data_IF_458774276153
#
_entry.id   IF_458774276153
#
_cell.length_a   1.000
_cell.length_b   1.000
_cell.length_c   1.000
_cell.angle_alpha   90.00
_cell.angle_beta   90.00
_cell.angle_gamma   90.00
#
_symmetry.space_group_name_H-M   'P 1'
#
loop_
_entity.id
_entity.type
_entity.pdbx_description
1 polymer ?
#
# COMPACT_ATOMS: atom_id res chain seq x y z
N UNK A 1 6.09 60.13 11.31
CA UNK A 1 5.56 59.65 12.40
C UNK A 1 5.25 57.80 12.28
N UNK A 2 5.93 56.69 12.44
CA UNK A 2 5.94 54.92 12.52
C UNK A 2 4.25 54.85 12.86
N UNK A 3 3.43 54.81 12.11
CA UNK A 3 2.20 53.74 12.49
C UNK A 3 3.14 52.27 12.30
N UNK A 4 2.72 51.87 13.22
CA UNK A 4 2.96 50.40 13.66
C UNK A 4 1.59 49.96 13.27
N UNK A 5 1.47 49.64 12.21
CA UNK A 5 0.30 48.34 11.69
C UNK A 5 0.09 47.25 12.61
N UNK A 6 -0.37 46.93 13.49
CA UNK A 6 -0.63 45.59 14.33
C UNK A 6 -1.60 44.69 13.69
N UNK A 7 -1.27 43.81 12.58
CA UNK A 7 -2.51 43.04 12.25
C UNK A 7 -2.46 42.32 13.48
N UNK A 8 -3.71 41.77 13.61
CA UNK A 8 -3.99 41.13 14.66
C UNK A 8 -3.15 39.72 14.63
N UNK A 9 -2.29 39.54 15.65
CA UNK A 9 -1.71 38.00 15.57
C UNK A 9 -2.67 36.46 15.93
N UNK A 10 -4.16 37.63 16.07
CA UNK A 10 -5.31 35.66 15.27
C UNK A 10 -5.24 35.72 14.24
N UNK A 11 -5.26 36.33 12.94
CA UNK A 11 -5.19 35.70 12.09
C UNK A 11 -4.45 35.16 11.54
N UNK A 12 -3.04 35.16 11.87
CA UNK A 12 -2.07 34.66 11.57
C UNK A 12 -2.02 32.95 12.34
N UNK A 13 -2.63 32.63 13.56
CA UNK A 13 -3.21 32.29 14.60
C UNK A 13 -3.90 31.18 13.59
N UNK A 14 -4.72 31.70 13.21
CA UNK A 14 -6.23 31.15 12.35
C UNK A 14 -5.31 30.14 10.87
N UNK A 15 -4.35 30.73 10.78
CA UNK A 15 -3.85 30.59 9.24
C UNK A 15 -2.95 29.37 9.55
N UNK A 16 -2.30 29.39 10.46
CA UNK A 16 -1.16 27.99 11.45
C UNK A 16 -2.06 27.03 11.66
N UNK A 17 -3.61 27.14 12.18
CA UNK A 17 -3.96 26.42 12.59
C UNK A 17 -4.67 25.52 11.91
N UNK A 18 -5.10 25.58 10.20
CA UNK A 18 -5.53 24.63 9.31
C UNK A 18 -4.09 24.09 8.79
N UNK A 19 -3.21 24.51 8.91
CA UNK A 19 -1.63 23.53 8.72
C UNK A 19 -1.62 22.73 9.71
N UNK A 20 -1.70 22.61 10.82
CA UNK A 20 -1.50 21.73 11.74
C UNK A 20 -2.51 20.03 12.28
N UNK A 21 -3.36 20.22 10.91
CA UNK A 21 -4.93 19.20 11.17
C UNK A 21 -4.97 18.62 9.79
N UNK A 22 -4.22 18.24 9.33
CA UNK A 22 -4.37 17.38 8.02
C UNK A 22 -3.24 16.57 8.00
N UNK A 23 -2.35 16.69 8.29
CA UNK A 23 -1.76 14.91 8.69
C UNK A 23 -3.12 13.82 9.27
N UNK A 24 -3.61 13.24 8.65
CA UNK A 24 -4.36 12.50 9.12
C UNK A 24 -3.80 11.13 8.90
N UNK A 25 -3.15 11.00 10.74
CA UNK A 25 -2.84 9.88 10.94
C UNK A 25 -3.58 9.16 11.35
N UNK A 26 -4.18 8.27 9.65
CA UNK A 26 -5.21 6.99 9.53
C UNK A 26 -4.23 6.01 10.10
N UNK A 27 -4.17 5.92 11.72
CA UNK A 27 -3.62 4.46 12.14
C UNK A 27 -3.93 3.79 11.30
N UNK A 28 -2.99 2.75 10.78
CA UNK A 28 -3.50 1.78 9.67
C UNK A 28 -3.17 0.90 11.26
N UNK A 29 -3.96 -0.01 11.23
CA UNK A 29 -4.31 -0.90 12.34
C UNK A 29 -2.65 -2.28 11.56
N UNK A 30 -2.65 -2.62 12.96
CA UNK A 30 -1.33 -3.21 12.26
C UNK A 30 -1.79 -4.70 11.65
N UNK A 31 -3.14 -5.38 12.03
CA UNK A 31 -3.85 -6.00 11.41
C UNK A 31 -3.57 -5.40 9.92
N UNK A 32 -4.41 -4.38 9.32
CA UNK A 32 -4.31 -3.53 7.93
C UNK A 32 -3.09 -4.14 7.33
N UNK A 33 -1.91 -3.74 7.98
CA UNK A 33 -0.64 -3.77 7.60
C UNK A 33 -0.27 -5.36 7.31
N UNK A 34 -0.74 -6.31 8.32
CA UNK A 34 -0.17 -7.32 8.37
C UNK A 34 -1.00 -8.39 6.97
N UNK A 35 -2.35 -8.14 6.54
CA UNK A 35 -2.69 -8.04 5.49
C UNK A 35 -2.02 -7.46 4.02
N UNK A 36 -1.75 -6.13 4.02
CA UNK A 36 -0.99 -5.51 3.08
C UNK A 36 -0.12 -6.37 2.45
N UNK A 37 0.95 -6.89 3.76
CA UNK A 37 2.43 -7.55 3.44
C UNK A 37 2.21 -9.15 2.61
N UNK A 38 0.87 -9.49 2.96
CA UNK A 38 0.59 -10.54 2.75
C UNK A 38 0.61 -11.03 1.33
N UNK A 39 -0.18 -9.53 0.78
CA UNK A 39 -0.62 -9.12 -0.79
C UNK A 39 0.46 -9.02 -1.61
N UNK A 40 1.19 -7.78 -0.83
CA UNK A 40 2.22 -7.01 -1.62
C UNK A 40 3.50 -8.41 -1.90
N UNK A 41 3.40 -9.32 -0.97
CA UNK A 41 4.04 -10.29 -1.35
C UNK A 41 3.33 -11.28 -2.47
N UNK A 42 2.19 -11.70 -3.06
CA UNK A 42 1.41 -12.43 -3.87
C UNK A 42 1.92 -11.52 -5.16
N UNK A 43 1.37 -10.08 -5.20
CA UNK A 43 1.67 -9.56 -6.89
C UNK A 43 3.16 -9.32 -6.79
N UNK A 44 4.29 -9.24 -5.92
CA UNK A 44 5.90 -9.19 -6.29
C UNK A 44 5.79 -10.85 -7.14
N UNK A 45 5.38 -11.73 -6.30
CA UNK A 45 5.92 -13.22 -6.80
C UNK A 45 4.94 -13.72 -7.88
N UNK A 46 3.71 -12.99 -8.15
CA UNK A 46 2.98 -13.30 -9.34
C UNK A 46 3.43 -12.61 -10.53
N UNK A 47 4.39 -11.25 -10.47
CA UNK A 47 5.06 -10.22 -11.39
C UNK A 47 6.27 -10.71 -11.76
N UNK A 48 7.06 -11.87 -10.95
CA UNK A 48 8.73 -12.51 -11.47
C UNK A 48 7.83 -13.85 -11.66
N UNK A 49 6.92 -14.97 -11.29
CA UNK A 49 6.60 -15.92 -11.48
C UNK A 49 5.50 -16.33 -13.14
N UNK A 50 5.17 -15.35 -13.18
CA UNK A 50 3.48 -15.46 -13.34
C UNK A 50 3.47 -14.58 -14.90
N UNK A 51 4.46 -14.50 -15.47
CA UNK A 51 4.15 -13.69 -16.64
C UNK A 51 3.28 -14.46 -17.99
N UNK A 52 3.40 -15.40 -17.83
CA UNK A 52 3.10 -16.33 -19.07
C UNK A 52 1.44 -16.68 -18.67
N UNK A 53 0.83 -16.39 -17.86
CA UNK A 53 -0.69 -16.43 -17.01
C UNK A 53 -1.25 -15.90 -17.30
N UNK A 54 -2.53 -16.20 -18.50
CA UNK A 54 -3.44 -15.24 -19.10
C UNK A 54 -4.40 -14.18 -18.89
N UNK A 55 -4.30 -13.97 -17.14
CA UNK A 55 -4.54 -12.88 -16.43
C UNK A 55 -3.67 -11.82 -15.97
N UNK A 56 -2.42 -12.05 -16.41
CA UNK A 56 -0.91 -11.31 -16.05
C UNK A 56 -1.46 -9.69 -16.74
N UNK A 57 -1.62 -9.80 -17.64
CA UNK A 57 -1.51 -8.44 -18.54
C UNK A 57 -3.29 -7.95 -17.47
N UNK A 58 -4.01 -8.28 -17.35
CA UNK A 58 -4.88 -7.95 -16.56
C UNK A 58 -4.98 -7.43 -15.36
N UNK A 59 -4.86 -8.24 -14.35
CA UNK A 59 -4.36 -7.87 -13.33
C UNK A 59 -3.12 -6.91 -13.34
N UNK A 60 -2.20 -6.66 -14.15
CA UNK A 60 -1.67 -5.55 -13.75
C UNK A 60 -1.93 -4.04 -14.13
N UNK A 61 -3.12 -4.04 -15.47
CA UNK A 61 -3.66 -3.15 -15.48
C UNK A 61 -4.41 -2.34 -14.71
N UNK A 62 -5.23 -3.19 -14.09
CA UNK A 62 -6.25 -3.30 -12.99
C UNK A 62 -5.45 -2.83 -11.46
N UNK A 63 -4.66 -3.42 -11.20
CA UNK A 63 -4.01 -3.39 -9.78
C UNK A 63 -3.90 -1.56 -9.79
N UNK A 64 -3.28 -0.26 -10.65
CA UNK A 64 -3.27 0.73 -10.25
C UNK A 64 -4.30 1.62 -9.66
N UNK A 65 -5.42 1.10 -10.82
CA UNK A 65 -7.00 1.52 -10.65
C UNK A 65 -8.06 0.78 -9.20
N UNK A 66 -7.38 -0.15 -8.38
CA UNK A 66 -7.81 -0.23 -7.40
C UNK A 66 -7.50 0.87 -6.07
N UNK A 67 -8.87 1.41 -5.34
CA UNK A 67 -8.31 2.27 -4.44
C UNK A 67 -7.94 1.46 -3.13
N UNK A 68 -7.95 0.41 -2.73
CA UNK A 68 -7.00 -0.18 -2.40
C UNK A 68 -5.82 -0.04 -2.47
N UNK A 69 -5.27 -0.45 -3.29
CA UNK A 69 -3.94 -0.63 -3.99
C UNK A 69 -3.21 0.79 -3.75
N UNK A 70 -4.03 2.05 -4.40
CA UNK A 70 -3.67 3.07 -4.06
C UNK A 70 -3.14 3.59 -2.39
N UNK A 71 -4.42 2.89 -1.82
CA UNK A 71 -4.19 3.29 -0.40
C UNK A 71 -2.70 2.28 0.20
N UNK A 72 -2.93 1.23 -0.33
CA UNK A 72 -1.39 0.60 0.59
C UNK A 72 -0.23 0.93 -0.36
N UNK A 73 -0.39 1.33 -1.62
CA UNK A 73 1.22 1.58 -2.31
C UNK A 73 1.33 3.20 -1.61
N UNK A 74 0.85 3.76 -0.48
CA UNK A 74 1.11 4.58 0.05
C UNK A 74 1.98 4.79 1.41
N UNK A 75 1.40 3.80 1.70
CA UNK A 75 1.17 3.19 3.00
C UNK A 75 3.07 2.66 3.39
N UNK A 76 3.79 1.93 2.02
CA UNK A 76 5.02 1.66 2.27
C UNK A 76 5.68 2.52 2.66
N UNK A 77 5.59 3.91 2.63
CA UNK A 77 6.66 4.88 2.81
C UNK A 77 6.75 4.78 4.78
N UNK A 78 5.75 4.10 5.19
CA UNK A 78 5.49 4.69 6.81
C UNK A 78 5.56 2.89 7.40
N UNK A 79 6.03 1.98 6.56
CA UNK A 79 6.53 0.60 7.27
C UNK A 79 7.89 1.11 8.31
N UNK A 80 7.92 0.17 9.31
CA UNK A 80 9.41 0.19 9.82
C UNK A 80 10.12 -1.06 9.50
N UNK A 81 11.33 -1.30 9.40
CA UNK A 81 12.39 -2.00 9.35
C UNK A 81 11.99 -3.31 9.86
N UNK A 82 11.14 -3.66 10.83
CA UNK A 82 10.57 -5.10 11.09
C UNK A 82 9.56 -5.33 10.24
N UNK A 83 8.83 -4.55 9.81
CA UNK A 83 7.83 -4.63 8.94
C UNK A 83 8.24 -5.23 7.37
N UNK A 84 8.63 -4.46 6.91
CA UNK A 84 9.86 -4.56 5.37
C UNK A 84 10.46 -5.47 5.60
N UNK A 85 11.46 -6.01 6.67
CA UNK A 85 11.73 -7.64 6.49
C UNK A 85 10.76 -8.52 6.69
N UNK A 86 9.80 -9.03 7.51
CA UNK A 86 8.71 -9.20 7.23
C UNK A 86 7.78 -9.60 6.31
N UNK A 87 7.81 -8.66 5.27
CA UNK A 87 7.50 -9.25 4.18
C UNK A 87 7.93 -9.78 2.96
N UNK A 88 9.61 -8.97 2.86
CA UNK A 88 10.20 -9.59 2.17
C UNK A 88 10.78 -11.22 2.49
N UNK A 89 10.48 -11.85 3.19
CA UNK A 89 10.81 -13.00 3.94
C UNK A 89 9.66 -13.70 3.51
N UNK A 90 8.17 -13.00 3.56
CA UNK A 90 7.08 -13.79 2.85
C UNK A 90 7.20 -13.79 1.55
N UNK A 91 7.78 -12.49 0.67
CA UNK A 91 7.76 -12.78 -0.81
C UNK A 91 8.87 -14.10 -0.96
N UNK A 92 10.24 -14.28 -0.41
CA UNK A 92 10.78 -15.94 -0.24
C UNK A 92 10.22 -16.88 -0.21
N UNK A 93 9.20 -16.59 1.15
CA UNK A 93 8.12 -18.04 1.58
C UNK A 93 7.64 -18.31 0.44
N UNK A 94 6.46 -17.59 -0.06
CA UNK A 94 5.81 -17.33 -1.31
C UNK A 94 6.55 -18.12 -2.42
N UNK A 95 7.30 -17.19 -3.33
CA UNK A 95 8.47 -17.70 -4.36
C UNK A 95 8.68 -19.36 -3.98
N UNK A 96 9.03 -19.72 -3.08
CA UNK A 96 9.00 -21.18 -3.03
C UNK A 96 8.17 -21.93 -2.74
N UNK A 97 7.11 -21.48 -2.40
CA UNK A 97 5.61 -22.49 -2.42
C UNK A 97 5.18 -22.85 -4.28
N UNK A 98 5.43 -21.68 -4.55
CA UNK A 98 5.06 -21.23 -6.50
C UNK A 98 6.27 -22.31 -6.77
N UNK A 99 7.20 -22.43 -6.56
CA UNK A 99 8.82 -23.17 -7.26
C UNK A 99 8.57 -24.39 -6.88
N UNK A 100 7.66 -24.57 -6.10
CA UNK A 100 7.64 -26.36 -5.32
C UNK A 100 6.40 -27.14 -6.10
N UNK A 101 5.63 -25.94 -6.81
CA UNK A 101 4.53 -26.57 -7.53
C UNK A 101 3.28 -26.51 -6.45
N UNK A 102 3.22 -26.34 -5.47
CA UNK A 102 2.47 -26.25 -4.06
C UNK A 102 1.16 -25.29 -4.47
N UNK A 103 1.28 -24.32 -5.01
CA UNK A 103 0.50 -23.08 -5.65
C UNK A 103 0.73 -22.87 -7.27
N UNK A 104 -0.78 -22.31 -7.64
CA UNK A 104 -0.05 -22.05 -8.99
C UNK A 104 -0.75 -20.28 -9.93
N UNK A 105 0.07 -20.44 -10.68
CA UNK A 105 -0.79 -18.93 -11.20
C UNK A 105 -2.19 -18.41 -11.23
N UNK A 106 -2.98 -19.63 -11.48
CA UNK A 106 -4.24 -18.93 -11.67
C UNK A 106 -5.04 -18.78 -10.28
N UNK A 107 -4.32 -19.81 -9.18
CA UNK A 107 -4.62 -19.71 -7.99
C UNK A 107 -3.91 -17.92 -7.04
N UNK A 108 -3.12 -17.84 -7.36
CA UNK A 108 -2.44 -16.73 -7.06
C UNK A 108 -2.69 -15.70 -8.09
N UNK A 109 -3.50 -15.53 -9.17
CA UNK A 109 -4.27 -14.17 -9.76
C UNK A 109 -5.57 -14.28 -9.38
N UNK A 110 -5.79 -15.27 -8.94
CA UNK A 110 -7.48 -15.58 -8.27
C UNK A 110 -7.61 -14.50 -6.74
N UNK A 111 -6.82 -15.26 -6.02
CA UNK A 111 -6.44 -14.41 -4.86
C UNK A 111 -6.06 -12.61 -5.11
N UNK A 112 -5.15 -12.47 -5.95
CA UNK A 112 -4.60 -11.04 -5.88
C UNK A 112 -6.36 -10.15 -6.33
N UNK A 113 -6.89 -11.06 -7.34
CA UNK A 113 -8.06 -10.35 -7.87
C UNK A 113 -9.51 -10.44 -6.61
N UNK A 114 -9.61 -11.35 -6.00
CA UNK A 114 -10.91 -10.97 -5.10
C UNK A 114 -10.36 -10.19 -4.44
N UNK A 115 -9.30 -9.77 -3.93
CA UNK A 115 -8.80 -8.53 -2.41
C UNK A 115 -8.18 -7.05 -3.66
N UNK A 116 -8.14 -6.82 -4.67
CA UNK A 116 -8.67 -5.73 -5.50
C UNK A 116 -9.56 -5.69 -6.75
N UNK A 117 -10.05 -6.83 -6.89
CA UNK A 117 -11.44 -6.62 -8.26
C UNK A 117 -12.59 -7.05 -7.18
N UNK A 118 -12.41 -6.55 -6.18
CA UNK A 118 -14.37 -6.64 -5.41
C UNK A 118 -14.14 -5.41 -4.87
N UNK A 119 -14.95 -4.39 -5.03
CA UNK A 119 -16.32 -4.94 -6.31
C UNK A 119 -16.53 -3.17 -7.22
#
# INVERSE_FOLDING_TARGET
>A
MKKIFLIPLIFLFLFLSKFALAFHDVEVANEDVAALGGLWTQIYVYEEYCADNQYYEVILDRLPNSPRFDRYSSELEHLTNDQELAWERGGLGASAVISAGETDCDTMATVIWEWFGEN
#
